data_IF_920449945100
#
_entry.id   IF_920449945100
#
_cell.length_a   1.000
_cell.length_b   1.000
_cell.length_c   1.000
_cell.angle_alpha   90.00
_cell.angle_beta   90.00
_cell.angle_gamma   90.00
#
_symmetry.space_group_name_H-M   'P 1'
#
loop_
_entity.id
_entity.type
_entity.pdbx_description
1 polymer ?
#
# COMPACT_ATOMS: atom_id res chain seq x y z
N UNK A 1 14.73 13.44 16.66
CA UNK A 1 16.66 14.25 16.69
C UNK A 1 16.61 14.56 15.09
N UNK A 2 16.63 13.10 14.15
CA UNK A 2 16.42 13.09 12.89
C UNK A 2 15.71 14.26 12.23
N UNK A 3 14.80 14.26 12.22
CA UNK A 3 14.09 15.58 11.32
C UNK A 3 13.96 17.41 12.08
N UNK A 4 14.92 17.04 13.41
CA UNK A 4 14.53 18.25 13.99
C UNK A 4 14.68 19.43 13.48
N UNK A 5 16.02 19.64 12.80
CA UNK A 5 16.77 20.37 11.89
C UNK A 5 16.73 20.29 10.32
N UNK A 6 15.73 19.50 9.77
CA UNK A 6 15.47 19.37 8.92
C UNK A 6 15.06 20.11 7.71
N UNK A 7 15.31 20.60 7.25
CA UNK A 7 14.99 21.71 5.96
C UNK A 7 14.30 21.07 5.23
N UNK A 8 13.30 21.43 4.29
CA UNK A 8 12.35 20.85 3.27
C UNK A 8 13.37 21.54 1.71
N UNK A 9 14.21 20.95 1.25
CA UNK A 9 14.97 21.40 0.12
C UNK A 9 15.23 20.97 -0.93
N UNK A 10 15.95 20.65 -2.14
CA UNK A 10 15.81 20.38 -3.32
C UNK A 10 17.02 19.68 -3.02
N UNK A 11 17.80 20.64 -2.10
CA UNK A 11 19.62 20.16 -2.27
C UNK A 11 19.69 18.74 -1.00
N UNK A 12 18.91 18.84 0.07
CA UNK A 12 18.42 17.82 1.11
C UNK A 12 18.34 16.57 0.22
N UNK A 13 17.28 17.17 -0.44
CA UNK A 13 16.47 15.67 -1.43
C UNK A 13 17.62 14.94 -2.08
N UNK A 14 18.46 15.66 -3.28
CA UNK A 14 19.17 15.27 -4.30
C UNK A 14 20.64 14.54 -2.97
N UNK A 15 20.86 14.97 -2.27
CA UNK A 15 21.81 14.78 -1.58
C UNK A 15 21.56 13.34 -0.76
N UNK A 16 20.24 12.91 0.08
CA UNK A 16 19.54 12.10 0.47
C UNK A 16 19.48 11.12 -0.89
N UNK A 17 18.66 11.43 -2.01
CA UNK A 17 18.95 10.46 -2.76
C UNK A 17 20.29 9.89 -3.61
N UNK A 18 21.45 10.64 -3.66
CA UNK A 18 22.45 10.21 -3.97
C UNK A 18 23.49 9.34 -2.55
N UNK A 19 22.75 9.50 -1.72
CA UNK A 19 23.76 8.38 -0.43
C UNK A 19 23.27 7.09 -0.45
N UNK A 20 24.56 6.55 -0.32
CA UNK A 20 24.34 5.06 -0.46
C UNK A 20 23.63 4.70 0.89
N UNK A 21 22.18 3.74 0.33
CA UNK A 21 21.45 3.15 1.84
C UNK A 21 22.56 2.28 2.81
N UNK A 22 23.46 1.53 1.77
CA UNK A 22 24.34 -0.05 2.83
C UNK A 22 24.97 1.61 4.03
N UNK A 23 25.68 2.44 3.55
CA UNK A 23 26.33 3.41 4.51
C UNK A 23 25.48 3.60 6.01
N UNK A 24 24.13 3.42 5.90
CA UNK A 24 23.09 3.81 6.88
C UNK A 24 22.69 2.88 8.00
N UNK A 25 22.74 2.98 8.87
CA UNK A 25 22.16 2.93 9.96
C UNK A 25 20.20 2.75 9.57
N UNK A 26 19.44 1.33 10.08
CA UNK A 26 18.29 0.82 9.69
C UNK A 26 17.38 2.47 10.08
N UNK A 27 17.32 3.30 11.22
CA UNK A 27 16.85 4.78 11.59
C UNK A 27 16.84 5.44 10.84
N UNK A 28 18.74 5.66 10.05
CA UNK A 28 18.72 6.38 9.07
C UNK A 28 18.33 6.34 7.83
N UNK A 29 17.82 4.92 7.59
CA UNK A 29 17.24 4.85 6.30
C UNK A 29 15.98 5.05 6.19
N UNK A 30 15.09 4.39 7.30
CA UNK A 30 13.61 4.62 7.82
C UNK A 30 13.18 6.00 7.58
N UNK A 31 14.44 6.98 8.22
CA UNK A 31 14.52 8.76 8.17
C UNK A 31 14.63 9.35 6.95
N UNK A 32 15.44 8.94 6.25
CA UNK A 32 15.77 9.01 4.80
C UNK A 32 14.53 8.61 3.63
N UNK A 33 13.59 7.76 4.06
CA UNK A 33 12.92 6.88 3.15
C UNK A 33 11.43 7.96 3.03
N UNK A 34 11.13 8.11 4.39
CA UNK A 34 10.42 8.56 4.67
C UNK A 34 10.72 10.59 4.25
N UNK A 35 11.54 11.06 4.52
CA UNK A 35 11.83 12.81 3.62
C UNK A 35 11.99 12.21 2.64
N UNK A 36 12.40 11.32 1.75
CA UNK A 36 12.10 11.35 0.39
C UNK A 36 10.71 11.17 -0.54
N UNK A 37 10.11 9.98 0.29
CA UNK A 37 8.49 10.10 0.11
C UNK A 37 7.57 11.54 0.18
N UNK A 38 7.95 12.03 1.07
CA UNK A 38 7.29 13.37 1.43
C UNK A 38 6.85 14.47 0.31
N UNK A 39 8.60 14.44 0.10
CA UNK A 39 9.01 15.37 -1.03
C UNK A 39 9.20 15.12 -2.39
N UNK A 40 8.63 13.72 -2.60
CA UNK A 40 9.13 12.89 -3.90
C UNK A 40 7.86 13.56 -4.81
N UNK A 41 7.97 13.87 -5.85
CA UNK A 41 6.41 14.12 -6.77
C UNK A 41 5.68 12.75 -6.78
N UNK A 42 4.30 13.07 -6.52
CA UNK A 42 3.33 11.85 -6.64
C UNK A 42 3.69 10.46 -5.52
N UNK A 43 4.59 11.07 -5.29
CA UNK A 43 4.91 10.19 -3.77
C UNK A 43 5.62 8.58 -4.60
N UNK A 44 6.55 8.68 -5.84
CA UNK A 44 6.97 7.48 -5.94
C UNK A 44 8.43 6.82 -5.42
N UNK A 45 8.45 5.90 -5.23
CA UNK A 45 9.84 4.79 -4.43
C UNK A 45 10.70 4.83 -5.75
N UNK A 46 10.66 5.14 -6.92
CA UNK A 46 10.99 4.75 -7.89
C UNK A 46 11.77 6.13 -8.98
N UNK A 47 12.61 6.55 -9.76
CA UNK A 47 12.72 7.54 -10.42
C UNK A 47 12.44 9.27 -9.83
N UNK A 48 12.55 9.44 -8.73
CA UNK A 48 12.25 10.26 -7.87
C UNK A 48 12.45 11.35 -8.03
N UNK A 49 11.54 12.28 -8.44
CA UNK A 49 12.06 13.99 -8.35
C UNK A 49 11.06 14.71 -6.90
N UNK A 50 11.74 15.70 -6.82
CA UNK A 50 11.79 16.90 -6.09
C UNK A 50 10.34 17.16 -6.19
N UNK A 51 9.12 17.46 -5.67
CA UNK A 51 7.86 17.42 -5.56
C UNK A 51 7.44 19.04 -5.45
N UNK A 52 6.81 19.88 -6.12
CA UNK A 52 6.30 21.18 -6.00
C UNK A 52 4.80 21.37 -5.81
N UNK A 53 4.00 21.77 -5.47
CA UNK A 53 2.92 22.75 -5.49
C UNK A 53 3.05 23.91 -4.88
N UNK A 54 2.26 24.97 -6.09
CA UNK A 54 2.27 26.26 -5.53
C UNK A 54 0.90 26.69 -4.62
N UNK A 55 0.06 25.53 -4.70
CA UNK A 55 -1.10 25.70 -4.57
C UNK A 55 -1.60 25.08 -2.85
N UNK A 56 -0.56 24.32 -2.37
CA UNK A 56 -0.50 23.82 -0.59
C UNK A 56 0.44 24.01 -0.09
N UNK A 57 0.79 24.08 1.05
CA UNK A 57 1.41 24.05 1.82
C UNK A 57 2.84 23.05 1.87
N UNK A 58 3.72 23.36 1.75
CA UNK A 58 4.88 22.71 1.53
C UNK A 58 5.45 21.76 2.80
N UNK A 59 5.56 20.67 2.72
CA UNK A 59 5.71 19.47 4.12
C UNK A 59 6.18 19.72 5.19
N UNK A 60 5.85 19.58 6.20
CA UNK A 60 6.54 20.54 7.11
C UNK A 60 7.09 18.89 8.30
N UNK A 61 8.85 19.07 8.18
CA UNK A 61 9.34 17.86 9.38
C UNK A 61 9.02 18.14 10.53
N UNK A 62 8.52 19.42 11.36
CA UNK A 62 8.07 19.34 12.67
C UNK A 62 7.44 18.69 12.87
N UNK A 63 6.36 17.83 12.14
CA UNK A 63 5.05 17.49 12.43
C UNK A 63 4.95 16.11 12.74
N UNK A 64 6.33 15.39 12.22
CA UNK A 64 6.84 13.79 11.63
C UNK A 64 6.70 13.50 13.04
N UNK A 65 7.26 13.99 14.17
CA UNK A 65 7.12 13.21 15.70
C UNK A 65 5.87 13.29 16.16
N UNK A 66 4.89 14.37 15.52
CA UNK A 66 3.83 13.84 16.40
C UNK A 66 2.64 12.93 15.78
N UNK A 67 2.98 12.49 14.21
CA UNK A 67 2.45 11.79 13.19
C UNK A 67 2.66 10.05 14.18
N UNK A 68 4.53 10.42 14.21
CA UNK A 68 4.69 8.84 14.49
C UNK A 68 4.77 8.98 16.26
N UNK A 69 4.16 9.38 17.05
CA UNK A 69 3.71 9.11 18.27
C UNK A 69 2.14 8.85 18.52
N UNK A 70 1.66 9.46 17.09
CA UNK A 70 -0.04 8.72 16.78
C UNK A 70 -0.19 7.33 16.11
N UNK A 71 1.07 7.19 15.41
CA UNK A 71 0.67 5.75 14.94
C UNK A 71 1.14 5.09 15.82
N UNK A 72 2.31 5.57 16.81
CA UNK A 72 2.43 4.27 17.74
C UNK A 72 1.34 3.92 18.94
N UNK A 73 1.14 4.99 19.00
CA UNK A 73 -0.39 4.49 20.02
C UNK A 73 -1.46 4.36 19.57
N UNK A 74 -1.68 4.32 17.77
CA UNK A 74 -2.50 3.75 17.57
C UNK A 74 -2.42 1.98 17.43
N UNK A 75 -1.09 1.61 16.88
CA UNK A 75 -0.53 0.57 16.46
C UNK A 75 0.27 -0.29 18.24
N UNK A 76 -0.55 0.11 19.18
CA UNK A 76 -0.30 -0.36 20.40
C UNK A 76 -0.98 -1.49 20.65
N UNK A 77 -0.45 -3.06 21.15
CA UNK A 77 -0.80 -4.06 20.85
C UNK A 77 -0.98 -5.16 19.66
N UNK A 78 -0.67 -4.60 18.25
CA UNK A 78 -0.48 -5.14 17.15
C UNK A 78 1.20 -5.82 16.59
N UNK A 79 1.10 -6.81 16.37
CA UNK A 79 1.64 -7.23 15.92
C UNK A 79 2.56 -7.02 14.29
N UNK A 80 3.17 -6.07 13.76
CA UNK A 80 3.84 -6.39 12.64
C UNK A 80 4.83 -7.03 12.18
N UNK A 81 4.10 -7.68 11.08
CA UNK A 81 5.35 -9.18 10.39
C UNK A 81 5.85 -8.34 8.82
N UNK A 82 7.06 -9.14 8.96
CA UNK A 82 7.40 -8.48 7.22
C UNK A 82 8.18 -10.04 6.44
N UNK A 83 6.85 -10.83 5.74
CA UNK A 83 7.58 -12.07 5.64
C UNK A 83 5.86 -12.37 4.46
N UNK A 84 6.17 -13.03 3.28
CA UNK A 84 5.39 -13.85 2.24
C UNK A 84 3.91 -13.97 3.28
N UNK A 85 2.89 -13.39 2.44
CA UNK A 85 1.12 -12.58 3.19
C UNK A 85 1.31 -14.53 3.39
N UNK A 86 1.21 -15.61 2.52
CA UNK A 86 1.04 -16.81 2.83
C UNK A 86 1.29 -17.10 4.06
N UNK A 87 2.74 -17.05 4.66
CA UNK A 87 3.35 -17.36 5.89
C UNK A 87 2.45 -17.08 7.21
N UNK A 88 2.26 -15.23 6.81
CA UNK A 88 1.37 -14.71 7.76
C UNK A 88 0.25 -15.22 7.88
N UNK A 89 -0.65 -15.58 6.67
CA UNK A 89 -1.91 -16.12 6.54
C UNK A 89 -1.72 -17.60 7.46
N UNK A 90 -1.12 -18.63 7.13
CA UNK A 90 -1.42 -19.34 7.88
C UNK A 90 -1.18 -19.69 9.19
N UNK A 91 -0.01 -19.03 9.72
CA UNK A 91 0.52 -18.49 11.40
C UNK A 91 -1.10 -18.27 11.99
N UNK A 92 -2.00 -17.39 11.63
CA UNK A 92 -3.19 -16.49 12.23
C UNK A 92 -4.26 -16.94 12.00
N UNK A 93 -4.53 -18.09 10.95
CA UNK A 93 -5.58 -19.17 10.69
C UNK A 93 -6.60 -19.59 11.69
N UNK A 94 -7.61 -19.31 12.28
CA UNK A 94 -8.35 -19.56 13.26
C UNK A 94 -9.50 -19.23 13.21
N UNK A 95 -10.47 -19.82 13.15
CA UNK A 95 -12.10 -19.95 13.28
C UNK A 95 -12.74 -18.42 13.61
N UNK A 96 -11.96 -17.90 15.20
CA UNK A 96 -12.39 -16.45 15.24
C UNK A 96 -11.74 -15.07 14.23
N UNK A 97 -10.93 -15.37 13.49
CA UNK A 97 -9.47 -14.65 12.79
C UNK A 97 -10.50 -13.86 11.64
N UNK A 98 -10.39 -13.03 11.35
CA UNK A 98 -11.07 -11.88 10.24
C UNK A 98 -9.94 -11.03 9.59
N UNK A 99 -9.79 -11.71 8.26
CA UNK A 99 -8.29 -11.61 7.72
C UNK A 99 -9.45 -10.53 6.78
N UNK A 100 -8.79 -8.83 6.53
CA UNK A 100 -8.76 -8.39 5.65
C UNK A 100 -8.05 -8.25 4.71
N UNK A 101 -7.79 -8.49 3.03
CA UNK A 101 -6.94 -8.79 1.98
C UNK A 101 -6.94 -7.36 1.30
N UNK A 102 -6.08 -6.98 0.82
CA UNK A 102 -5.75 -6.30 -0.34
C UNK A 102 -5.02 -6.10 -1.31
N UNK A 103 -4.90 -7.01 -2.22
CA UNK A 103 -3.64 -7.67 -3.17
C UNK A 103 -3.56 -6.24 -4.25
N UNK A 104 -2.25 -6.19 -4.40
CA UNK A 104 -1.79 -5.31 -5.79
C UNK A 104 -3.02 -5.96 -6.75
N UNK A 105 -3.66 -4.60 -7.48
CA UNK A 105 -5.04 -5.14 -8.37
C UNK A 105 -4.38 -5.16 -9.73
N UNK A 106 -4.91 -6.26 -9.94
CA UNK A 106 -4.86 -6.95 -11.43
C UNK A 106 -4.76 -6.18 -12.77
N UNK A 107 -3.69 -5.96 -13.39
CA UNK A 107 -3.35 -5.49 -14.81
C UNK A 107 -3.92 -4.01 -14.31
N UNK A 108 -3.39 -3.78 -13.12
CA UNK A 108 -3.56 -2.47 -12.96
C UNK A 108 -2.05 -1.49 -12.62
N UNK A 109 -2.19 -0.27 -13.78
CA UNK A 109 -0.55 0.31 -13.94
C UNK A 109 0.16 0.62 -12.19
N UNK A 110 0.76 0.95 -11.66
CA UNK A 110 1.65 1.17 -10.75
C UNK A 110 1.88 -0.08 -9.42
N UNK A 111 1.55 -0.99 -9.95
CA UNK A 111 2.47 -2.70 -9.10
C UNK A 111 3.05 -3.07 -9.65
N UNK A 112 4.68 -3.40 -8.72
CA UNK A 112 5.58 -3.80 -9.19
C UNK A 112 5.28 -5.43 -9.30
N UNK A 113 5.85 -5.96 -10.82
CA UNK A 113 5.40 -6.94 -10.90
C UNK A 113 5.43 -8.63 -10.72
N UNK A 114 5.79 -8.07 -9.04
CA UNK A 114 6.36 -9.34 -8.24
C UNK A 114 4.60 -10.26 -8.08
N UNK A 115 3.70 -9.45 -8.19
CA UNK A 115 2.25 -10.44 -7.88
C UNK A 115 1.75 -11.08 -9.33
N UNK A 116 2.39 -11.69 -9.48
CA UNK A 116 2.03 -12.98 -10.87
C UNK A 116 0.30 -13.61 -10.80
N UNK A 117 0.10 -13.93 -11.59
CA UNK A 117 -1.68 -14.47 -11.63
C UNK A 117 -1.48 -15.93 -10.53
N UNK A 118 -0.77 -16.57 -10.40
CA UNK A 118 -0.34 -17.39 -9.69
C UNK A 118 -0.44 -17.19 -8.13
N UNK A 119 -0.31 -15.94 -7.86
CA UNK A 119 -0.69 -15.18 -6.17
C UNK A 119 -2.28 -15.20 -6.57
N UNK A 120 -3.27 -14.83 -6.97
CA UNK A 120 -4.13 -14.86 -7.21
C UNK A 120 -5.25 -16.16 -7.28
N UNK A 121 -4.62 -17.48 -7.62
CA UNK A 121 -5.21 -18.46 -7.50
C UNK A 121 -4.41 -19.42 -6.26
N UNK A 122 -3.73 -18.64 -5.65
CA UNK A 122 -3.04 -19.17 -4.06
C UNK A 122 -3.91 -18.23 -3.20
N UNK A 123 -4.38 -17.20 -3.85
CA UNK A 123 -5.38 -16.21 -2.51
C UNK A 123 -6.56 -17.12 -2.52
N UNK A 124 -7.13 -17.49 -3.78
CA UNK A 124 -8.33 -18.19 -3.83
C UNK A 124 -8.70 -19.31 -3.04
N UNK A 125 -7.76 -20.31 -3.10
CA UNK A 125 -7.47 -21.69 -2.65
C UNK A 125 -6.75 -21.10 -1.01
N UNK A 126 -6.56 -20.39 -0.68
CA UNK A 126 -6.43 -20.10 0.70
C UNK A 126 -7.71 -19.52 1.36
N UNK A 127 -8.40 -19.23 0.53
CA UNK A 127 -9.26 -18.32 1.18
C UNK A 127 -10.96 -19.74 1.26
N UNK A 128 -10.81 -20.35 0.48
CA UNK A 128 -11.82 -21.73 0.25
C UNK A 128 -11.49 -22.78 1.47
N UNK A 129 -9.77 -22.71 1.86
CA UNK A 129 -9.34 -23.37 2.57
C UNK A 129 -9.51 -22.82 4.42
N UNK A 130 -9.70 -21.73 4.48
CA UNK A 130 -9.30 -20.91 5.54
C UNK A 130 -10.43 -21.62 6.45
N UNK A 131 -9.96 -21.15 8.07
CA UNK A 131 -10.86 -21.40 9.38
C UNK A 131 -11.69 -20.40 9.44
N UNK A 132 -11.02 -18.71 9.48
CA UNK A 132 -11.51 -18.02 9.71
C UNK A 132 -12.18 -16.79 8.14
N UNK A 133 -12.65 -15.62 8.44
CA UNK A 133 -13.22 -14.91 7.24
C UNK A 133 -12.24 -14.45 6.94
N UNK A 134 -12.28 -14.53 5.13
CA UNK A 134 -11.32 -13.95 4.84
C UNK A 134 -12.50 -12.27 3.63
N UNK A 135 -12.04 -11.38 3.55
CA UNK A 135 -12.56 -10.43 2.81
C UNK A 135 -11.58 -9.47 1.90
N UNK A 136 -11.67 -9.46 0.97
CA UNK A 136 -11.08 -9.54 0.12
C UNK A 136 -11.65 -8.49 -1.32
N UNK A 137 -10.53 -6.91 -1.06
CA UNK A 137 -10.67 -5.90 -1.69
C UNK A 137 -9.75 -6.27 -3.25
N UNK A 138 -10.81 -5.55 -4.20
CA UNK A 138 -9.90 -6.22 -5.76
C UNK A 138 -10.64 -5.17 -6.88
N UNK A 139 -9.98 -5.33 -8.07
CA UNK A 139 -10.42 -4.48 -9.42
C UNK A 139 -11.64 -5.44 -10.09
N UNK A 140 -12.93 -4.59 -10.53
CA UNK A 140 -13.50 -5.57 -11.24
C UNK A 140 -12.77 -5.65 -12.63
N UNK A 141 -12.42 -6.66 -12.73
CA UNK A 141 -12.11 -7.77 -13.90
C UNK A 141 -12.60 -8.85 -14.29
N UNK A 142 -12.68 -9.56 -15.26
CA UNK A 142 -13.44 -10.84 -15.80
C UNK A 142 -12.71 -12.12 -14.92
N UNK A 143 -11.36 -12.15 -15.34
CA UNK A 143 -10.40 -12.94 -14.69
C UNK A 143 -10.93 -12.88 -13.17
N UNK A 144 -10.53 -11.89 -12.44
CA UNK A 144 -10.90 -12.09 -10.95
C UNK A 144 -12.05 -12.40 -10.87
N UNK A 145 -13.39 -12.32 -11.75
CA UNK A 145 -14.52 -12.81 -11.57
C UNK A 145 -14.71 -14.02 -11.91
N UNK A 146 -14.06 -14.40 -12.42
CA UNK A 146 -13.87 -16.34 -13.00
C UNK A 146 -13.14 -17.22 -12.05
N UNK A 147 -11.71 -16.48 -11.67
CA UNK A 147 -11.53 -17.25 -10.33
C UNK A 147 -12.61 -17.69 -9.33
N UNK A 148 -12.55 -16.39 -8.37
CA UNK A 148 -13.69 -15.97 -7.45
C UNK A 148 -14.94 -16.51 -7.55
N UNK A 149 -15.29 -17.09 -8.53
CA UNK A 149 -16.88 -17.34 -9.20
C UNK A 149 -17.63 -18.21 -7.83
N UNK A 150 -16.78 -18.68 -7.24
CA UNK A 150 -17.52 -19.30 -6.25
C UNK A 150 -17.48 -18.86 -4.92
N UNK A 151 -17.05 -17.71 -4.54
CA UNK A 151 -17.46 -16.76 -3.47
C UNK A 151 -18.40 -16.06 -3.70
N UNK A 152 -18.78 -15.08 -2.41
CA UNK A 152 -19.60 -14.24 -2.38
C UNK A 152 -19.07 -12.81 -3.14
N UNK A 153 -19.32 -12.33 -3.79
CA UNK A 153 -19.27 -11.04 -4.72
C UNK A 153 -20.23 -9.94 -4.61
N UNK A 154 -19.57 -8.86 -4.01
CA UNK A 154 -20.04 -7.66 -4.16
C UNK A 154 -19.58 -6.42 -4.73
N UNK A 155 -20.24 -6.48 -5.51
CA UNK A 155 -19.38 -5.05 -6.74
C UNK A 155 -20.18 -3.70 -5.97
N UNK A 156 -19.29 -3.01 -5.72
CA UNK A 156 -18.52 -1.80 -5.70
C UNK A 156 -18.56 -0.46 -6.69
N UNK A 157 -19.67 0.07 -6.79
CA UNK A 157 -19.44 1.27 -8.13
C UNK A 157 -18.91 2.59 -7.50
N UNK A 158 -17.83 2.47 -8.23
CA UNK A 158 -16.95 3.84 -8.41
C UNK A 158 -16.85 4.75 -9.04
N UNK A 159 -17.55 5.97 -8.63
CA UNK A 159 -17.49 7.30 -9.67
C UNK A 159 -16.12 7.86 -9.66
N UNK A 160 -15.36 6.56 -10.58
CA UNK A 160 -14.17 7.25 -10.98
C UNK A 160 -14.23 9.20 -12.23
N UNK A 161 -14.21 10.05 -11.18
CA UNK A 161 -14.50 11.32 -12.23
C UNK A 161 -12.88 11.80 -12.13
N UNK A 162 -12.07 11.04 -12.20
CA UNK A 162 -10.48 11.67 -12.52
C UNK A 162 -10.21 11.74 -13.88
N UNK A 163 -10.72 12.25 -14.71
CA UNK A 163 -10.76 12.68 -16.03
C UNK A 163 -11.34 13.55 -16.79
N UNK A 164 -11.59 14.78 -17.61
CA UNK A 164 -11.89 15.61 -18.50
C UNK A 164 -12.74 15.04 -19.55
N UNK A 165 -12.71 13.63 -19.93
CA UNK A 165 -12.85 13.08 -20.83
C UNK A 165 -14.45 11.50 -20.63
N UNK A 166 -15.44 11.71 -20.91
CA UNK A 166 -16.32 11.16 -20.85
C UNK A 166 -16.33 10.03 -21.43
N UNK A 167 -15.00 9.19 -21.95
CA UNK A 167 -14.97 8.07 -22.42
C UNK A 167 -14.40 7.17 -21.49
N UNK A 168 -14.91 7.19 -19.55
CA UNK A 168 -14.56 6.45 -18.98
C UNK A 168 -14.78 4.94 -18.85
N UNK A 169 -13.83 4.07 -18.94
CA UNK A 169 -13.82 2.63 -18.39
C UNK A 169 -14.78 2.67 -17.43
N UNK A 170 -15.80 1.87 -16.82
CA UNK A 170 -16.55 1.73 -15.54
C UNK A 170 -15.14 0.70 -14.83
N UNK A 171 -14.28 1.49 -13.85
CA UNK A 171 -13.65 0.39 -12.88
C UNK A 171 -14.29 0.43 -11.95
N UNK A 172 -14.99 -0.65 -11.81
CA UNK A 172 -15.62 -0.68 -10.24
C UNK A 172 -14.50 -1.61 -9.69
N UNK A 173 -15.14 -1.85 -8.48
CA UNK A 173 -14.46 -2.45 -7.37
C UNK A 173 -15.31 -3.86 -6.90
N UNK A 174 -14.46 -4.66 -6.19
CA UNK A 174 -15.20 -5.87 -6.08
C UNK A 174 -14.80 -6.13 -4.20
N UNK A 175 -15.79 -6.90 -3.75
CA UNK A 175 -15.63 -7.43 -1.91
C UNK A 175 -15.78 -8.57 -2.20
N UNK A 176 -14.84 -9.68 -2.04
CA UNK A 176 -15.78 -11.14 -1.86
C UNK A 176 -14.98 -11.54 -0.71
N UNK A 177 -16.43 -12.60 -0.29
CA UNK A 177 -16.22 -13.38 0.94
C UNK A 177 -16.11 -14.89 0.82
N UNK A 178 -15.64 -15.10 1.64
CA UNK A 178 -15.74 -17.04 1.92
C UNK A 178 -16.90 -17.14 2.79
N UNK A 179 -18.11 -16.33 3.24
CA UNK A 179 -19.07 -16.49 4.33
C UNK A 179 -20.22 -15.89 3.56
#
# INVERSE_FOLDING_TARGET
RQFEWTLTSREVFARLQNTPPDCMTDIQRAARFFYLQHNAFGGKTVHQYFGTATTSKAWDASQVEAKLKAAKDRLKGVYIENESWERCFKRYDREHTFFYADPPYWQTAGYDSAFDWSQYELLAKAMSESKGKVMLSINDHPDIRALFKDFRITQLELTYTVGRDKSGKTSGELVICNW
#
